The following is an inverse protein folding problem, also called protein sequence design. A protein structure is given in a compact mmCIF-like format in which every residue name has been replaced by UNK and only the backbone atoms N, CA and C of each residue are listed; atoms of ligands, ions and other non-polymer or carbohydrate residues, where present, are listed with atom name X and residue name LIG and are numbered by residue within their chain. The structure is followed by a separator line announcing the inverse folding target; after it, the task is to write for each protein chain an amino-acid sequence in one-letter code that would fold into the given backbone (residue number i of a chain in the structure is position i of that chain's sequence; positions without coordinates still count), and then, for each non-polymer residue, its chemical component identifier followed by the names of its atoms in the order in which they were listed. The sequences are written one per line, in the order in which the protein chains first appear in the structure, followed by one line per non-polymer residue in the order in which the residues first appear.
data_IF_869012161998
#
_entry.id   IF_869012161998
#
_cell.length_a   1.000
_cell.length_b   1.000
_cell.length_c   1.000
_cell.angle_alpha   90.00
_cell.angle_beta   90.00
_cell.angle_gamma   90.00
#
_symmetry.space_group_name_H-M   'P 1'
#
loop_
_entity.id
_entity.type
_entity.pdbx_description
1 polymer ?
#
# COMPACT_ATOMS: atom_id res chain seq x y z
N UNK A 1 -15.25 3.44 -15.83
CA UNK A 1 -14.02 3.47 -15.58
C UNK A 1 -13.72 2.73 -14.08
N UNK A 2 -12.53 1.37 -14.18
CA UNK A 2 -12.75 0.30 -13.26
C UNK A 2 -11.84 0.76 -12.03
N UNK A 3 -11.50 1.60 -11.02
CA UNK A 3 -10.74 1.86 -10.29
C UNK A 3 -10.31 -0.01 -9.48
N UNK A 4 -8.92 0.41 -9.34
CA UNK A 4 -8.30 -1.06 -8.78
C UNK A 4 -8.34 -0.42 -7.14
N UNK A 5 -8.80 -1.57 -6.66
CA UNK A 5 -8.85 -1.20 -4.95
C UNK A 5 -7.53 -2.24 -4.17
N UNK A 6 -7.05 -1.47 -3.66
CA UNK A 6 -5.99 -2.54 -3.30
C UNK A 6 -6.13 -2.63 -1.30
N UNK A 7 -6.38 -3.24 -0.94
CA UNK A 7 -6.63 -3.85 0.59
C UNK A 7 -5.39 -3.41 1.34
N UNK A 8 -5.07 -2.84 1.96
CA UNK A 8 -3.29 -3.13 2.89
C UNK A 8 -3.81 -3.56 3.83
N UNK A 9 -3.12 -4.97 3.65
CA UNK A 9 -3.36 -5.39 5.24
C UNK A 9 -1.76 -5.55 5.68
N UNK A 10 -1.28 -5.08 5.55
CA UNK A 10 0.27 -4.35 5.67
C UNK A 10 1.01 -5.31 6.57
N UNK A 11 1.23 -4.24 7.78
CA UNK A 11 1.50 -6.08 9.33
C UNK A 11 0.46 -6.46 10.00
N UNK A 12 -0.94 -5.76 9.64
CA UNK A 12 -1.73 -6.23 10.55
C UNK A 12 -1.87 -8.28 10.44
N UNK A 13 -1.47 -9.07 10.03
CA UNK A 13 -1.03 -10.51 10.40
C UNK A 13 -0.10 -10.57 11.98
N UNK A 14 0.50 -9.81 12.25
CA UNK A 14 1.16 -9.91 13.27
C UNK A 14 1.98 -10.68 13.56
N UNK A 15 2.95 -11.18 12.31
CA UNK A 15 4.02 -12.34 12.33
C UNK A 15 3.20 -13.52 12.45
N UNK A 16 1.76 -13.87 11.99
CA UNK A 16 0.91 -15.03 11.97
C UNK A 16 0.39 -15.45 10.56
N UNK A 17 1.30 -16.30 10.13
CA UNK A 17 0.14 -17.01 8.81
C UNK A 17 -1.67 -17.25 8.74
N UNK A 18 -1.27 -17.64 9.78
CA UNK A 18 -3.13 -18.03 10.00
C UNK A 18 -4.21 -16.44 10.37
N UNK A 19 -3.43 -15.26 10.66
CA UNK A 19 -4.25 -14.10 10.11
C UNK A 19 -3.98 -13.50 8.91
N UNK A 20 -2.99 -13.83 8.20
CA UNK A 20 -2.57 -13.78 6.76
C UNK A 20 -3.34 -13.78 5.86
N UNK A 21 -3.78 -14.98 6.10
CA UNK A 21 -4.29 -16.08 5.17
C UNK A 21 -6.05 -15.29 5.26
N UNK A 22 -6.55 -15.15 6.88
CA UNK A 22 -7.90 -14.72 7.26
C UNK A 22 -8.11 -13.41 6.41
N UNK A 23 -6.77 -12.70 6.44
CA UNK A 23 -6.90 -10.98 6.08
C UNK A 23 -7.26 -11.47 4.12
N UNK A 24 -6.52 -12.04 3.44
CA UNK A 24 -6.85 -12.79 2.77
C UNK A 24 -8.08 -13.03 1.85
N UNK A 25 -8.86 -13.80 2.64
CA UNK A 25 -10.47 -14.14 2.78
C UNK A 25 -11.23 -13.07 2.77
N UNK A 26 -10.76 -12.65 3.55
CA UNK A 26 -11.71 -11.26 3.98
C UNK A 26 -11.82 -10.25 3.30
N UNK A 27 -10.21 -9.34 2.64
CA UNK A 27 -10.21 -8.74 1.37
C UNK A 27 -10.83 -9.39 0.62
N UNK A 28 -11.13 -10.60 -0.23
CA UNK A 28 -11.91 -11.51 -1.21
C UNK A 28 -13.06 -10.66 -0.90
N UNK A 29 -13.69 -11.49 0.37
CA UNK A 29 -15.34 -11.05 0.40
C UNK A 29 -15.46 -9.54 0.77
N UNK A 30 -14.91 -8.80 1.02
CA UNK A 30 -14.98 -7.73 0.79
C UNK A 30 -15.23 -7.09 -0.87
N UNK A 31 -14.68 -7.79 -1.71
CA UNK A 31 -14.82 -7.78 -3.07
C UNK A 31 -13.60 -6.71 -3.67
N UNK A 32 -12.43 -6.05 -2.94
CA UNK A 32 -11.32 -5.84 -3.83
C UNK A 32 -10.37 -6.46 -4.87
N UNK A 33 -9.77 -6.00 -5.53
CA UNK A 33 -9.33 -6.64 -6.45
C UNK A 33 -8.08 -7.01 -5.76
N UNK A 34 -7.36 -6.21 -4.63
CA UNK A 34 -5.70 -6.53 -4.61
C UNK A 34 -5.93 -6.55 -3.12
N UNK A 35 -5.11 -7.52 -2.23
CA UNK A 35 -4.50 -7.79 -1.26
C UNK A 35 -3.27 -7.24 -0.95
N UNK A 36 -2.43 -6.69 -0.23
CA UNK A 36 -1.04 -6.51 -0.16
C UNK A 36 -0.71 -6.21 1.28
N UNK A 37 0.49 -6.59 1.10
CA UNK A 37 1.45 -6.69 2.27
C UNK A 37 2.79 -5.84 2.11
N UNK A 38 3.67 -6.42 3.52
CA UNK A 38 4.94 -5.30 3.22
C UNK A 38 5.79 -6.81 3.37
N UNK A 39 7.21 -7.10 2.29
CA UNK A 39 8.06 -7.82 2.86
C UNK A 39 9.72 -7.09 2.62
N UNK A 40 10.10 -7.28 4.41
CA UNK A 40 11.34 -7.35 4.63
C UNK A 40 12.09 -8.48 5.64
N UNK A 41 13.49 -7.98 5.87
CA UNK A 41 14.04 -8.78 6.37
C UNK A 41 14.81 -7.97 7.85
N UNK A 42 14.43 -7.82 8.60
CA UNK A 42 14.17 -6.83 9.80
C UNK A 42 15.64 -6.60 10.08
N UNK A 43 16.87 -7.64 9.93
CA UNK A 43 18.30 -7.29 10.45
C UNK A 43 18.75 -6.32 9.25
N UNK A 44 18.16 -5.97 7.77
CA UNK A 44 18.37 -5.66 6.31
C UNK A 44 18.00 -4.04 6.77
N UNK A 45 16.87 -4.08 7.39
CA UNK A 45 16.23 -2.40 7.18
C UNK A 45 15.86 -1.53 8.53
N UNK A 46 16.28 -1.97 9.30
CA UNK A 46 17.07 -1.52 11.12
C UNK A 46 18.06 -1.96 11.47
N UNK A 47 18.79 -0.81 12.15
CA UNK A 47 19.38 -1.52 13.59
C UNK A 47 19.44 -1.78 14.95
N UNK A 48 19.79 -2.03 15.43
CA UNK A 48 19.42 -2.65 17.14
C UNK A 48 18.93 -1.54 17.78
N UNK A 49 19.58 -0.04 17.65
CA UNK A 49 20.12 0.74 18.10
C UNK A 49 18.32 1.94 17.82
N UNK A 50 17.75 1.51 16.97
CA UNK A 50 16.47 2.77 16.37
C UNK A 50 15.55 2.74 17.49
N UNK A 51 15.30 3.67 17.50
CA UNK A 51 14.22 4.64 18.50
C UNK A 51 12.59 4.12 17.61
N UNK A 52 12.00 3.63 18.16
CA UNK A 52 10.25 3.61 17.61
C UNK A 52 9.77 4.95 16.66
N UNK A 53 9.25 4.95 15.83
CA UNK A 53 8.13 6.53 15.69
C UNK A 53 7.30 7.27 16.52
N UNK A 54 7.12 8.00 16.40
CA UNK A 54 6.36 8.57 17.58
C UNK A 54 4.66 7.90 17.49
N UNK A 55 3.93 7.61 16.60
CA UNK A 55 2.65 6.74 16.29
C UNK A 55 2.91 5.59 16.52
N UNK A 56 3.86 4.84 16.39
CA UNK A 56 4.07 3.63 16.90
C UNK A 56 4.62 3.50 18.43
N UNK A 57 4.79 4.54 19.09
CA UNK A 57 5.12 4.32 20.88
C UNK A 57 3.73 4.96 21.17
N UNK A 58 2.50 5.62 20.44
CA UNK A 58 0.92 5.43 20.61
C UNK A 58 0.53 4.29 20.36
N UNK A 59 0.56 3.52 19.69
CA UNK A 59 0.31 2.26 19.33
C UNK A 59 0.17 0.89 20.24
N UNK A 60 1.61 0.93 20.35
CA UNK A 60 1.97 -0.13 20.99
C UNK A 60 2.69 0.20 22.49
N UNK A 61 2.04 -0.23 23.43
CA UNK A 61 2.64 0.63 24.93
C UNK A 61 4.07 0.05 25.41
N UNK A 62 4.54 -0.87 25.20
CA UNK A 62 5.90 -1.27 25.53
C UNK A 62 6.72 -0.21 25.01
N UNK A 63 6.94 0.47 25.97
CA UNK A 63 8.40 1.72 25.81
C UNK A 63 9.70 0.72 25.66
N UNK A 64 9.69 -0.23 26.17
CA UNK A 64 11.52 -1.06 26.37
C UNK A 64 11.23 -1.63 25.11
N UNK A 65 10.60 -2.22 24.36
CA UNK A 65 10.99 -2.67 23.14
C UNK A 65 11.30 -2.04 22.09
N UNK A 66 12.59 -2.30 21.45
CA UNK A 66 13.32 -1.42 20.12
C UNK A 66 12.68 -1.74 19.08
N UNK A 67 12.65 -0.71 17.86
CA UNK A 67 11.91 -0.69 16.61
C UNK A 67 12.24 -1.78 16.07
N UNK A 68 13.91 -2.54 16.76
CA UNK A 68 13.93 -3.65 15.69
C UNK A 68 12.87 -5.17 16.27
N UNK A 69 12.78 -5.22 16.87
CA UNK A 69 12.18 -6.23 18.24
C UNK A 69 10.71 -6.29 17.69
N UNK A 70 10.17 -4.91 17.98
CA UNK A 70 9.08 -4.98 17.23
C UNK A 70 8.93 -5.31 15.53
N UNK A 71 9.73 -4.67 14.70
CA UNK A 71 9.69 -5.12 13.40
C UNK A 71 9.93 -6.65 13.27
N UNK A 72 10.60 -7.51 14.37
CA UNK A 72 10.94 -8.90 13.86
C UNK A 72 9.91 -9.71 14.62
N UNK A 73 8.85 -8.85 15.54
CA UNK A 73 7.51 -10.11 15.50
C UNK A 73 6.89 -9.54 14.42
N UNK A 74 6.93 -8.53 13.86
CA UNK A 74 5.90 -8.47 12.81
C UNK A 74 6.09 -9.19 11.37
N UNK A 75 7.41 -9.39 11.31
CA UNK A 75 7.90 -10.32 10.31
C UNK A 75 7.54 -11.00 9.89
N UNK A 76 6.96 -11.57 8.51
CA UNK A 76 6.54 -12.74 7.85
C UNK A 76 7.49 -13.43 6.85
N UNK A 77 8.07 -14.75 7.06
CA UNK A 77 8.71 -15.43 6.76
C UNK A 77 8.68 -15.46 5.07
N UNK A 78 9.77 -15.81 4.21
CA UNK A 78 9.21 -15.99 2.48
C UNK A 78 8.54 -17.39 2.21
N UNK A 79 8.73 -18.35 3.27
CA UNK A 79 8.04 -19.56 3.02
C UNK A 79 6.21 -19.42 3.39
N UNK A 80 6.13 -18.74 4.43
CA UNK A 80 5.03 -18.02 4.89
C UNK A 80 3.96 -17.09 3.29
N UNK A 81 4.88 -15.88 2.74
CA UNK A 81 4.74 -15.50 1.61
C UNK A 81 4.28 -16.36 0.23
N UNK A 82 4.88 -17.31 0.18
CA UNK A 82 4.80 -18.69 -0.96
C UNK A 82 3.39 -18.91 -0.64
N UNK A 83 2.82 -19.70 0.87
CA UNK A 83 1.25 -19.95 1.07
C UNK A 83 0.89 -19.09 1.18
N UNK A 84 0.94 -17.59 1.70
CA UNK A 84 0.06 -16.29 1.06
C UNK A 84 -0.71 -16.50 -0.58
N UNK A 85 0.48 -16.56 -1.25
CA UNK A 85 0.73 -16.02 -2.87
C UNK A 85 -0.68 -17.47 -3.13
N UNK A 86 -0.32 -18.45 -2.88
CA UNK A 86 -0.68 -19.53 -3.32
C UNK A 86 -2.40 -19.80 -3.01
N UNK A 87 -2.35 -19.14 -1.64
CA UNK A 87 -3.98 -19.21 -1.26
C UNK A 87 -4.70 -17.84 -1.95
N UNK A 88 -4.01 -16.68 -2.04
CA UNK A 88 -4.59 -15.71 -2.96
C UNK A 88 -4.84 -16.28 -4.40
N UNK A 89 -4.14 -16.76 -5.26
CA UNK A 89 -4.08 -17.63 -6.27
C UNK A 89 -5.47 -18.61 -6.36
N UNK A 90 -5.94 -19.44 -5.23
CA UNK A 90 -6.73 -20.28 -5.12
C UNK A 90 -8.19 -19.56 -4.82
N UNK A 91 -7.99 -18.27 -3.70
CA UNK A 91 -9.53 -17.78 -3.94
C UNK A 91 -9.68 -16.78 -4.91
N UNK A 92 -9.09 -16.41 -5.79
CA UNK A 92 -8.93 -15.71 -6.68
C UNK A 92 -8.89 -14.18 -6.69
N UNK A 93 -7.99 -13.83 -5.87
CA UNK A 93 -7.90 -12.56 -5.75
C UNK A 93 -6.17 -11.84 -5.86
N UNK A 94 -5.56 -10.33 -6.27
CA UNK A 94 -4.43 -10.60 -7.02
C UNK A 94 -3.36 -10.15 -5.20
N UNK A 95 -2.65 -10.87 -5.27
CA UNK A 95 -1.57 -10.25 -4.33
C UNK A 95 -0.52 -9.63 -4.61
N UNK A 96 -0.71 -8.62 -3.84
CA UNK A 96 0.94 -7.47 -3.96
C UNK A 96 1.63 -7.85 -2.51
N UNK A 97 2.93 -7.31 -2.53
CA UNK A 97 3.75 -7.24 -1.10
C UNK A 97 5.04 -5.83 -1.52
N UNK A 98 4.83 -4.77 -0.91
CA UNK A 98 5.25 -3.85 -1.40
C UNK A 98 6.89 -4.20 -0.13
N UNK A 99 8.41 -4.70 -1.17
CA UNK A 99 9.86 -4.93 -0.47
C UNK A 99 10.34 -3.77 -0.32
N UNK A 100 10.78 -3.73 1.14
CA UNK A 100 11.65 -3.04 1.94
C UNK A 100 12.64 -2.74 2.19
N UNK A 101 13.24 -3.90 1.17
CA UNK A 101 14.65 -3.49 0.68
C UNK A 101 14.99 -4.86 -0.07
N UNK A 102 16.65 -4.69 -0.73
CA UNK A 102 16.85 -5.55 -2.18
C UNK A 102 16.55 -6.46 -1.63
N UNK A 103 16.93 -7.44 -0.90
CA UNK A 103 16.67 -9.55 -0.70
C UNK A 103 14.82 -9.53 -0.86
N UNK A 104 14.67 -8.67 -0.39
CA UNK A 104 12.65 -9.01 -0.50
C UNK A 104 12.32 -8.40 -1.97
N UNK A 105 12.86 -7.69 -2.38
CA UNK A 105 12.80 -7.55 -4.05
C UNK A 105 13.08 -8.60 -4.78
N UNK A 106 14.44 -9.08 -4.20
CA UNK A 106 14.67 -10.00 -5.71
C UNK A 106 14.05 -11.45 -5.08
N UNK A 107 13.25 -11.74 -3.88
CA UNK A 107 12.22 -12.76 -3.39
C UNK A 107 11.17 -12.42 -4.37
N UNK A 108 10.74 -11.01 -4.31
CA UNK A 108 9.23 -11.12 -4.64
C UNK A 108 8.90 -11.02 -6.48
N UNK A 109 10.06 -10.36 -6.85
CA UNK A 109 10.45 -10.39 -8.31
C UNK A 109 10.53 -11.91 -8.89
N UNK A 110 11.81 -12.34 -8.18
CA UNK A 110 12.33 -13.61 -9.08
C UNK A 110 12.10 -15.31 -8.55
N UNK A 111 10.80 -15.05 -7.37
CA UNK A 111 10.64 -16.53 -6.95
C UNK A 111 8.98 -16.45 -7.11
N UNK A 112 8.52 -15.32 -6.38
CA UNK A 112 6.95 -15.20 -6.99
C UNK A 112 6.33 -14.27 -8.14
N UNK A 113 7.35 -13.92 -8.73
CA UNK A 113 6.73 -13.18 -10.19
C UNK A 113 5.80 -12.54 -9.78
N UNK A 114 5.77 -11.21 -9.33
CA UNK A 114 4.97 -10.38 -9.43
C UNK A 114 4.73 -10.02 -10.44
N UNK A 115 2.88 -9.56 -11.02
CA UNK A 115 3.22 -8.59 -12.18
C UNK A 115 3.64 -7.06 -12.10
N UNK A 116 3.41 -6.21 -10.48
CA UNK A 116 3.87 -4.83 -10.98
C UNK A 116 4.72 -4.80 -9.33
N UNK A 117 5.18 -3.84 -9.22
CA UNK A 117 5.97 -3.58 -7.73
C UNK A 117 5.14 -2.23 -7.41
N UNK A 118 4.74 -2.38 -5.64
CA UNK A 118 4.16 -1.48 -5.26
C UNK A 118 5.48 -0.49 -4.40
N UNK A 119 5.88 0.57 -4.09
CA UNK A 119 7.12 1.32 -3.44
C UNK A 119 6.47 2.26 -2.60
N UNK A 120 6.40 2.04 -1.55
CA UNK A 120 6.32 2.84 0.09
C UNK A 120 7.48 4.29 -0.33
N UNK A 121 6.38 5.38 -0.44
CA UNK A 121 6.97 6.81 0.11
C UNK A 121 7.53 6.94 0.23
N UNK A 122 8.43 6.12 1.34
CA UNK A 122 10.03 6.35 2.17
C UNK A 122 10.93 5.80 1.04
N UNK A 123 10.68 5.93 0.19
CA UNK A 123 12.03 5.33 -1.46
C UNK A 123 11.43 6.24 -1.79
N UNK A 124 10.73 7.26 -2.12
CA UNK A 124 11.07 8.35 -3.28
C UNK A 124 12.50 9.07 -3.49
N UNK A 125 13.01 9.50 -2.43
CA UNK A 125 14.44 9.79 -2.88
C UNK A 125 15.29 9.08 -2.62
N UNK A 126 15.25 7.08 -3.01
CA UNK A 126 16.21 6.47 -2.70
C UNK A 126 16.74 5.98 -3.68
N UNK A 127 17.22 7.17 -4.51
CA UNK A 127 17.41 6.71 -6.23
C UNK A 127 17.99 5.28 -6.81
N UNK A 128 19.30 5.03 -6.04
CA UNK A 128 19.70 3.59 -6.06
C UNK A 128 18.57 2.50 -6.18
N UNK A 129 18.05 2.82 -4.95
CA UNK A 129 17.45 1.33 -5.13
C UNK A 129 15.82 1.75 -5.98
N UNK A 130 15.23 2.46 -6.20
CA UNK A 130 14.72 2.70 -7.07
C UNK A 130 15.26 2.59 -8.97
N UNK A 131 16.21 3.00 -9.38
CA UNK A 131 17.05 2.14 -10.10
C UNK A 131 16.99 0.66 -10.00
N UNK A 132 17.18 -0.04 -9.27
CA UNK A 132 16.98 -1.69 -8.77
C UNK A 132 15.83 -2.19 -9.36
N UNK A 133 14.88 -1.33 -8.41
CA UNK A 133 13.42 -1.87 -8.68
C UNK A 133 13.35 -1.33 -10.03
N UNK A 134 13.47 -0.40 -11.05
CA UNK A 134 12.75 -0.21 -12.64
C UNK A 134 13.39 -1.74 -13.18
N UNK A 135 14.82 -1.64 -13.03
CA UNK A 135 15.51 -2.94 -13.81
C UNK A 135 14.29 -4.32 -14.09
N UNK A 136 13.69 -4.63 -13.08
CA UNK A 136 13.28 -5.56 -13.54
C UNK A 136 11.69 -5.84 -14.59
N UNK A 137 11.70 -4.44 -15.19
CA UNK A 137 11.22 -4.12 -16.36
C UNK A 137 9.40 -4.46 -15.91
N UNK A 138 8.76 -4.02 -14.84
CA UNK A 138 7.92 -4.51 -14.14
C UNK A 138 7.29 -2.98 -14.22
N UNK A 139 5.34 -2.85 -14.30
CA UNK A 139 4.85 -1.87 -13.87
C UNK A 139 5.27 -1.39 -12.28
N UNK A 140 4.85 -0.14 -12.73
CA UNK A 140 5.12 0.48 -11.11
C UNK A 140 4.27 0.99 -10.11
N UNK A 141 3.75 1.16 -8.93
CA UNK A 141 3.26 2.11 -8.01
C UNK A 141 4.03 2.83 -7.30
N UNK A 142 4.08 3.82 -6.94
CA UNK A 142 4.56 4.59 -6.54
C UNK A 142 3.61 5.43 -5.48
N UNK A 143 4.22 5.64 -4.28
CA UNK A 143 3.12 6.22 -3.23
C UNK A 143 4.08 7.47 -2.96
N UNK A 144 3.65 8.68 -2.45
CA UNK A 144 4.56 9.48 -3.06
C UNK A 144 4.37 10.76 -1.55
N UNK A 145 3.68 10.52 -0.25
CA UNK A 145 3.54 11.07 0.81
C UNK A 145 5.46 11.63 1.02
N UNK A 146 5.94 12.86 2.37
CA UNK A 146 6.37 13.29 2.93
C UNK A 146 7.71 13.91 1.63
N UNK A 147 7.15 13.72 0.16
CA UNK A 147 7.62 14.57 -0.96
C UNK A 147 7.15 15.36 -1.29
N UNK A 148 8.64 16.56 -2.19
CA UNK A 148 7.96 17.98 -3.03
C UNK A 148 7.68 17.21 -4.11
N UNK A 149 6.90 17.91 -4.74
CA UNK A 149 6.42 17.71 -6.97
C UNK A 149 7.97 17.84 -7.08
N UNK A 150 8.73 18.15 -6.82
CA UNK A 150 10.72 17.85 -7.07
C UNK A 150 10.96 16.45 -7.01
N UNK A 151 10.71 16.29 -5.64
CA UNK A 151 11.70 15.06 -6.04
C UNK A 151 10.86 13.75 -6.41
N UNK A 152 9.17 13.96 -6.50
CA UNK A 152 8.53 13.17 -7.40
C UNK A 152 8.86 13.00 -8.80
N UNK A 153 9.03 14.15 -8.90
CA UNK A 153 9.74 14.22 -10.52
C UNK A 153 10.85 13.26 -10.68
N UNK A 154 11.61 13.61 -10.13
CA UNK A 154 13.08 13.34 -9.99
C UNK A 154 13.04 11.21 -9.99
N UNK A 155 12.44 11.06 -9.17
CA UNK A 155 11.58 9.25 -8.77
C UNK A 155 11.05 9.23 -9.76
N UNK A 156 10.14 9.42 -10.66
CA UNK A 156 9.25 9.20 -11.60
C UNK A 156 10.26 8.97 -13.25
N UNK A 157 10.68 10.60 -13.26
CA UNK A 157 11.89 10.43 -14.45
C UNK A 157 13.29 8.78 -14.23
N UNK A 158 13.70 8.87 -13.12
CA UNK A 158 14.42 7.90 -12.90
C UNK A 158 13.85 6.28 -12.93
N UNK A 159 12.83 6.38 -12.91
CA UNK A 159 12.02 4.93 -12.67
C UNK A 159 11.68 4.57 -14.31
N UNK A 160 11.70 5.33 -15.09
CA UNK A 160 10.91 5.23 -16.07
C UNK A 160 12.61 5.35 -17.19
N UNK A 161 13.45 5.99 -16.84
CA UNK A 161 14.80 5.89 -17.39
C UNK A 161 15.37 4.70 -17.40
N UNK A 162 15.02 4.09 -15.88
CA UNK A 162 15.93 2.62 -15.86
C UNK A 162 15.02 1.46 -15.98
N UNK A 163 14.01 1.35 -17.22
CA UNK A 163 13.42 0.18 -17.62
C UNK A 163 11.97 0.00 -16.78
N UNK A 164 11.16 0.72 -16.13
CA UNK A 164 9.76 0.46 -16.08
C UNK A 164 9.09 0.60 -17.04
N UNK A 165 8.13 0.05 -17.46
CA UNK A 165 7.48 0.22 -18.91
C UNK A 165 6.15 1.36 -18.56
N UNK A 166 5.91 1.43 -17.47
CA UNK A 166 4.34 2.48 -16.45
C UNK A 166 5.00 2.79 -15.44
N UNK A 167 4.48 3.86 -14.67
CA UNK A 167 4.63 4.23 -13.34
C UNK A 167 3.06 5.11 -13.20
N UNK A 168 2.72 4.49 -12.04
CA UNK A 168 1.18 5.24 -11.27
C UNK A 168 1.83 5.94 -10.14
N UNK A 169 1.06 6.91 -9.97
CA UNK A 169 1.39 7.94 -8.67
C UNK A 169 0.36 7.75 -7.80
N UNK A 170 -0.02 7.32 -6.36
CA UNK A 170 -0.49 7.39 -5.37
C UNK A 170 -0.56 8.80 -4.42
N UNK A 171 -1.08 9.96 -4.50
CA UNK A 171 -0.97 10.70 -3.65
C UNK A 171 -1.81 10.20 -2.19
N UNK A 172 -0.79 10.27 -0.85
CA UNK A 172 -0.56 10.01 -0.13
C UNK A 172 -0.04 11.30 1.30
N UNK A 173 -0.90 11.17 2.52
CA UNK A 173 -0.28 11.75 3.75
C UNK A 173 0.53 10.49 4.54
N UNK A 174 1.47 10.73 5.16
CA UNK A 174 2.20 9.64 6.05
C UNK A 174 2.01 10.11 7.51
N UNK A 175 0.59 9.69 8.36
CA UNK A 175 0.55 10.42 9.34
C UNK A 175 -0.70 9.00 9.70
N UNK A 176 -0.65 8.47 10.65
CA UNK A 176 -1.70 7.44 10.86
C UNK A 176 -2.33 7.38 12.33
N UNK A 177 -3.55 7.60 12.19
CA UNK A 177 -4.22 7.89 11.49
C UNK A 177 -4.50 9.54 11.25
N UNK A 178 -4.12 9.93 9.29
CA UNK A 178 -4.25 11.19 8.89
C UNK A 178 -5.35 12.02 9.38
N UNK A 179 -5.29 13.44 10.18
CA UNK A 179 -6.06 14.11 10.13
C UNK A 179 -7.18 14.31 8.83
N UNK A 180 -8.24 14.90 8.46
CA UNK A 180 -8.72 14.82 7.57
C UNK A 180 -8.34 16.64 6.40
N UNK A 181 -8.35 17.38 7.26
CA UNK A 181 -7.78 18.81 7.17
C UNK A 181 -6.47 18.40 6.61
N UNK A 182 -5.25 17.43 6.21
CA UNK A 182 -4.02 17.38 5.88
C UNK A 182 -3.87 16.48 4.89
N UNK A 183 -5.26 15.95 4.13
CA UNK A 183 -5.17 15.07 2.90
C UNK A 183 -4.86 15.63 1.76
N UNK A 184 -5.38 17.09 1.40
CA UNK A 184 -5.45 17.57 0.49
C UNK A 184 -5.38 16.82 -0.93
N UNK A 185 -6.74 16.27 -1.46
CA UNK A 185 -6.93 15.49 -2.13
C UNK A 185 -6.67 15.97 -3.85
N UNK A 186 -6.86 17.10 -3.92
CA UNK A 186 -6.37 18.43 -5.04
C UNK A 186 -4.73 17.93 -5.66
N UNK A 187 -3.82 17.34 -4.99
CA UNK A 187 -2.84 17.21 -4.81
C UNK A 187 -2.75 15.96 -6.32
N UNK A 188 -3.54 14.98 -6.10
CA UNK A 188 -3.71 14.13 -7.12
C UNK A 188 -3.92 14.57 -8.61
N UNK A 189 -4.76 16.08 -9.15
CA UNK A 189 -4.91 16.42 -9.92
C UNK A 189 -3.58 17.32 -10.27
N UNK A 190 -3.05 17.90 -9.64
CA UNK A 190 -1.58 18.58 -9.75
C UNK A 190 -0.43 17.08 -10.26
N UNK A 191 -0.51 16.30 -9.56
CA UNK A 191 0.22 15.14 -10.40
C UNK A 191 -0.39 14.60 -12.04
N UNK A 192 -1.83 14.22 -11.82
CA UNK A 192 -1.97 13.99 -13.39
C UNK A 192 -1.57 14.69 -14.26
N UNK A 193 -2.11 15.90 -13.92
CA UNK A 193 -1.02 17.20 -15.05
C UNK A 193 -0.09 17.23 -15.27
N UNK A 194 1.02 17.14 -14.15
CA UNK A 194 2.47 17.03 -14.34
C UNK A 194 2.98 16.57 -14.76
N UNK A 195 2.61 14.89 -14.65
CA UNK A 195 2.87 13.98 -15.36
C UNK A 195 2.40 13.01 -16.38
N UNK A 196 1.12 12.75 -16.39
CA UNK A 196 0.47 12.54 -17.32
C UNK A 196 0.30 10.75 -17.43
N UNK A 197 0.30 10.47 -16.17
CA UNK A 197 0.42 9.18 -15.86
C UNK A 197 -1.29 8.58 -15.03
N UNK A 198 -1.33 7.34 -14.59
CA UNK A 198 -2.32 6.64 -13.70
C UNK A 198 -2.08 7.93 -12.23
N UNK A 199 -3.45 8.20 -11.57
CA UNK A 199 -2.67 8.36 -10.74
C UNK A 199 -4.07 8.27 -9.88
N UNK A 200 -3.68 7.81 -7.83
CA UNK A 200 -4.79 7.08 -7.13
C UNK A 200 -4.22 7.98 -6.14
N UNK A 201 -5.01 7.32 -4.71
CA UNK A 201 -5.11 7.81 -3.42
C UNK A 201 -4.46 6.34 -2.38
N UNK A 202 -3.45 6.92 -1.89
CA UNK A 202 -3.60 6.18 -0.92
C UNK A 202 -3.94 6.41 0.84
N UNK A 203 -4.63 5.74 1.38
CA UNK A 203 -5.63 6.80 2.09
C UNK A 203 -5.31 5.64 3.67
N UNK A 204 -4.92 7.14 4.48
CA UNK A 204 -4.56 6.40 6.01
C UNK A 204 -5.68 7.47 6.69
N UNK A 205 -6.73 8.16 6.40
CA UNK A 205 -7.36 8.52 7.03
C UNK A 205 -8.91 7.47 7.93
N UNK A 206 -9.58 7.87 8.79
CA UNK A 206 -10.43 6.93 9.45
C UNK A 206 -11.56 7.15 8.74
N UNK A 207 -12.00 6.25 8.69
CA UNK A 207 -13.46 5.90 7.85
C UNK A 207 -13.05 6.00 6.01
N UNK A 208 -14.49 5.90 5.83
CA UNK A 208 -14.43 5.48 4.04
C UNK A 208 -14.99 6.73 2.94
N UNK A 209 -14.98 8.12 3.34
CA UNK A 209 -15.71 9.01 2.69
C UNK A 209 -14.54 9.85 2.30
N UNK A 210 -13.60 9.70 2.42
CA UNK A 210 -12.08 10.03 1.64
C UNK A 210 -11.74 9.43 0.39
N UNK A 211 -11.65 8.13 0.85
CA UNK A 211 -11.14 7.35 -0.66
C UNK A 211 -12.21 7.27 -1.76
N UNK A 212 -13.68 7.18 -1.12
CA UNK A 212 -14.50 7.40 -1.87
C UNK A 212 -14.50 8.78 -3.13
N UNK A 213 -14.70 9.99 -2.17
CA UNK A 213 -14.36 11.30 -2.93
C UNK A 213 -13.36 11.31 -3.45
N UNK A 214 -11.99 10.49 -3.21
CA UNK A 214 -10.61 10.43 -4.11
C UNK A 214 -11.06 9.82 -5.30
N UNK A 215 -12.04 9.45 -5.55
CA UNK A 215 -12.63 7.94 -6.81
C UNK A 215 -13.62 9.33 -7.63
N UNK A 216 -14.40 9.30 -7.02
CA UNK A 216 -14.92 10.82 -7.74
C UNK A 216 -14.07 12.03 -7.92
N UNK A 217 -12.86 12.18 -7.80
CA UNK A 217 -11.97 13.25 -8.25
C UNK A 217 -11.15 12.44 -9.48
N UNK A 218 -11.38 11.54 -9.47
CA UNK A 218 -10.41 10.68 -10.41
C UNK A 218 -9.50 9.85 -9.92
N UNK A 219 -9.87 9.02 -9.29
CA UNK A 219 -8.40 8.31 -8.64
C UNK A 219 -8.47 6.97 -9.47
N UNK A 220 -7.72 6.49 -9.82
CA UNK A 220 -7.45 5.15 -10.89
C UNK A 220 -7.29 3.92 -10.11
N UNK A 221 -6.59 4.09 -8.90
CA UNK A 221 -6.20 3.40 -7.90
C UNK A 221 -6.77 3.61 -6.38
N UNK A 222 -7.24 2.97 -5.56
CA UNK A 222 -7.10 3.24 -4.22
C UNK A 222 -6.39 1.75 -3.32
N UNK A 223 -5.52 2.85 -2.44
CA UNK A 223 -5.05 1.94 -1.55
C UNK A 223 -5.70 2.40 -0.06
N UNK A 224 -5.92 1.23 0.82
CA UNK A 224 -6.51 1.31 2.21
C UNK A 224 -6.22 0.28 2.68
N UNK A 225 -5.31 0.86 4.34
CA UNK A 225 -5.11 -0.01 4.97
C UNK A 225 -6.42 -1.07 5.84
N UNK A 226 -6.40 -2.03 6.06
CA UNK A 226 -7.41 -2.85 6.63
C UNK A 226 -7.09 -3.82 7.60
N UNK A 227 -7.50 -4.29 8.56
CA UNK A 227 -7.45 -5.49 9.28
C UNK A 227 -8.94 -5.65 10.10
N UNK A 228 -8.90 -7.66 10.72
CA UNK A 228 -9.96 -8.31 11.24
C UNK A 228 -10.36 -7.56 12.19
N UNK A 229 -9.71 -6.62 13.36
CA UNK A 229 -10.13 -6.08 14.25
C UNK A 229 -9.63 -4.93 14.84
N UNK A 230 -10.00 -3.65 15.12
CA UNK A 230 -9.21 -2.43 15.08
C UNK A 230 -8.61 -2.61 16.72
N UNK A 231 -8.90 -3.49 17.32
CA UNK A 231 -8.63 -3.50 18.93
C UNK A 231 -7.39 -4.41 18.84
N UNK A 232 -7.11 -5.16 17.50
CA UNK A 232 -5.63 -6.17 18.21
C UNK A 232 -4.38 -5.00 18.36
N UNK A 233 -3.57 -5.94 18.90
CA UNK A 233 -2.46 -5.30 19.23
C UNK A 233 -1.44 -4.62 17.64
N UNK A 234 -1.33 -4.10 17.38
CA UNK A 234 -0.27 -3.64 16.24
C UNK A 234 0.19 -2.13 16.07
N UNK A 235 0.98 -1.48 15.01
CA UNK A 235 1.16 -0.27 14.57
C UNK A 235 -0.13 0.25 14.01
N UNK A 236 -0.94 -0.53 12.85
CA UNK A 236 -1.52 0.02 12.09
C UNK A 236 -3.24 -0.75 12.03
N UNK A 237 -3.24 -1.54 13.20
CA UNK A 237 -5.13 -1.43 13.20
C UNK A 237 -5.93 -0.51 13.60
N UNK A 238 -4.99 0.59 14.15
CA UNK A 238 -5.88 1.48 14.69
C UNK A 238 -6.74 2.51 13.73
N UNK A 239 -5.56 2.31 12.68
CA UNK A 239 -5.86 3.27 11.44
C UNK A 239 -6.36 2.49 10.14
N UNK A 240 -7.01 1.62 10.27
CA UNK A 240 -7.62 0.41 9.61
C UNK A 240 -8.90 0.22 9.56
N UNK A 241 -9.99 -0.04 8.22
CA UNK A 241 -11.07 -0.52 8.46
C UNK A 241 -11.14 -1.70 9.13
N UNK A 242 -12.23 -2.36 9.42
CA UNK A 242 -12.80 -3.02 9.32
C UNK A 242 -13.24 -3.97 8.33
N UNK A 243 -13.91 -5.23 7.94
CA UNK A 243 -14.04 -6.00 6.94
C UNK A 243 -15.63 -5.38 6.60
N UNK A 244 -16.32 -5.34 7.22
CA UNK A 244 -17.67 -4.65 7.05
C UNK A 244 -17.46 -3.28 6.45
N UNK A 245 -16.99 -2.36 6.88
CA UNK A 245 -16.16 -0.92 6.45
C UNK A 245 -15.05 -1.33 5.36
N UNK A 246 -14.45 -2.21 4.89
CA UNK A 246 -14.07 -2.27 3.93
C UNK A 246 -14.79 -2.70 2.78
N UNK A 247 -15.56 -3.42 2.81
CA UNK A 247 -17.22 -3.88 1.94
C UNK A 247 -18.17 -2.57 1.36
N UNK A 248 -18.03 -2.03 2.59
CA UNK A 248 -18.96 -0.73 2.13
C UNK A 248 -18.26 0.31 1.35
N UNK A 249 -16.95 0.49 1.49
CA UNK A 249 -16.52 1.38 0.64
C UNK A 249 -16.09 0.92 -0.42
N UNK A 250 -15.98 -0.19 -0.80
CA UNK A 250 -15.60 -1.08 -2.14
C UNK A 250 -17.49 -0.99 -2.82
N UNK A 251 -18.51 -1.05 -2.19
CA UNK A 251 -19.70 -1.35 -2.73
C UNK A 251 -20.17 0.21 -3.10
N UNK A 252 -19.29 1.53 -2.19
CA UNK A 252 -19.72 2.36 -3.33
C UNK A 252 -19.01 2.96 -4.28
N UNK A 253 -17.60 2.24 -3.93
CA UNK A 253 -16.82 2.68 -5.01
C UNK A 253 -17.67 1.81 -6.74
N UNK A 254 -18.19 1.03 -6.29
CA UNK A 254 -18.18 0.17 -7.48
C UNK A 254 -19.63 0.69 -8.24
N UNK A 255 -20.64 1.53 -7.23
CA UNK A 255 -21.95 2.47 -7.82
C UNK A 255 -21.76 3.26 -8.23
N UNK A 256 -20.81 3.96 -7.96
CA UNK A 256 -19.98 5.51 -8.65
C UNK A 256 -19.41 5.15 -9.82
N UNK A 257 -18.55 4.28 -10.22
CA UNK A 257 -17.93 3.55 -11.45
C UNK A 257 -19.36 3.23 -12.51
N UNK A 258 -20.10 2.95 -11.69
CA UNK A 258 -21.56 2.61 -12.63
C UNK A 258 -22.65 3.88 -13.23
N UNK A 259 -22.36 4.95 -11.64
CA UNK A 259 -22.87 6.40 -12.60
C UNK A 259 -22.15 7.19 -12.65
N UNK A 260 -21.01 6.58 -12.89
CA UNK A 260 -20.05 8.00 -13.76
C UNK A 260 -20.32 8.02 -15.30
N UNK A 261 -20.76 6.64 -15.34
CA UNK A 261 -21.64 6.44 -17.02
C UNK A 261 -20.29 6.81 -18.09
N UNK A 262 -20.27 6.78 -19.51
CA UNK A 262 -19.47 6.94 -20.47
C UNK A 262 -19.60 8.43 -20.82
N UNK A 263 -18.74 8.86 -21.17
CA UNK A 263 -18.00 10.27 -21.54
C UNK A 263 -19.38 10.97 -22.81
N UNK A 264 -19.65 9.54 -23.41
CA UNK A 264 -20.49 10.12 -24.45
C UNK A 264 -22.04 9.19 -24.12
N UNK A 265 -22.49 10.22 -23.38
CA UNK A 265 -24.38 9.85 -23.25
C UNK A 265 -25.03 9.33 -23.90
N UNK A 266 -24.85 7.70 -23.99
CA UNK A 266 -25.95 7.35 -24.24
C UNK A 266 -27.48 7.38 -23.90
#
# INVERSE_FOLDING_TARGET
MHTYIIAEAGVNHNGQLGLALKLCDAAKKAGVDCVKFQTWQTEKIVTRKVEKATYQLENIPDAEESQFDMLKKLELSYENFRIVQDHCKKIGIDFLSTPDEEYSLAFLMNELNLPLIKIGSGEVTNIPYLRQIASYGKPIILSTGMATLAQVAIAYDTLLIAGAPSVALLHCTTNYPCPKNEVNLRAMQTMKESFKCQVGYSDHTMGTEIPIAAVVMGAEIIEKHFTLDRNMEGPDHKASLEPQELQYMVDCIRNIEVADGDVIGS
#
